data_IF_150022931974
#
_entry.id   IF_150022931974
#
_cell.length_a   1.000
_cell.length_b   1.000
_cell.length_c   1.000
_cell.angle_alpha   90.00
_cell.angle_beta   90.00
_cell.angle_gamma   90.00
#
_symmetry.space_group_name_H-M   'P 1'
#
loop_
_entity.id
_entity.type
_entity.pdbx_description
1 polymer ?
#
# COMPACT_ATOMS: atom_id res chain seq x y z
N UNK A 1 14.11 -11.94 18.09
CA UNK A 1 13.56 -10.87 17.28
C UNK A 1 12.66 -10.27 17.81
N UNK A 2 12.83 -9.25 18.11
CA UNK A 2 11.46 -8.34 18.66
C UNK A 2 10.61 -7.55 17.85
N UNK A 3 9.81 -6.99 18.24
CA UNK A 3 9.06 -6.30 16.95
C UNK A 3 9.19 -4.96 17.31
N UNK A 4 9.81 -4.04 17.78
CA UNK A 4 10.40 -3.24 17.60
C UNK A 4 11.94 -3.31 16.44
N UNK A 5 12.42 -4.92 16.97
CA UNK A 5 13.96 -4.65 15.70
C UNK A 5 13.15 -4.85 14.32
N UNK A 6 12.21 -5.01 14.48
CA UNK A 6 11.55 -5.46 12.88
C UNK A 6 11.22 -3.80 12.28
N UNK A 7 10.86 -2.97 13.18
CA UNK A 7 10.30 -1.78 12.74
C UNK A 7 11.34 -1.20 12.38
N UNK A 8 12.63 -0.89 13.16
CA UNK A 8 13.89 -0.30 12.91
C UNK A 8 14.12 -1.25 11.53
N UNK A 9 14.78 -2.10 11.43
CA UNK A 9 15.12 -3.12 10.46
C UNK A 9 14.67 -2.17 9.47
N UNK A 10 13.05 -2.47 9.47
CA UNK A 10 12.13 -2.19 7.97
C UNK A 10 11.99 -0.95 7.61
N UNK A 11 12.49 -0.38 8.58
CA UNK A 11 12.07 1.01 8.66
C UNK A 11 10.09 1.55 8.35
N UNK A 12 9.29 1.18 9.19
CA UNK A 12 8.12 0.71 9.57
C UNK A 12 7.93 2.35 10.04
N UNK A 13 6.53 3.06 9.60
CA UNK A 13 5.96 4.00 10.28
C UNK A 13 4.52 3.50 10.93
N UNK A 14 4.27 4.24 11.77
CA UNK A 14 3.06 4.18 12.33
C UNK A 14 2.04 4.37 11.17
N UNK A 15 0.88 3.93 11.52
CA UNK A 15 -0.42 3.85 10.02
C UNK A 15 -1.73 4.67 10.57
N UNK A 16 -2.17 5.36 10.27
CA UNK A 16 -3.44 6.47 11.04
C UNK A 16 -4.69 4.96 11.44
N UNK A 17 -4.51 4.11 10.57
CA UNK A 17 -5.55 3.06 11.04
C UNK A 17 -5.11 1.94 12.50
N UNK A 18 -3.81 2.18 12.67
CA UNK A 18 -2.95 1.89 13.50
C UNK A 18 -2.36 0.44 13.18
N UNK A 19 -1.38 0.24 13.86
CA UNK A 19 0.45 -0.89 13.75
C UNK A 19 1.01 0.08 12.73
N UNK A 20 1.91 -0.62 12.10
CA UNK A 20 3.60 0.17 11.24
C UNK A 20 3.44 -0.66 10.29
N UNK A 21 3.66 0.39 9.09
CA UNK A 21 3.80 -0.29 7.39
C UNK A 21 4.60 0.63 6.70
N UNK A 22 4.96 -0.12 5.45
CA UNK A 22 5.89 0.77 4.65
C UNK A 22 5.62 0.13 3.29
N UNK A 23 5.22 1.14 2.67
CA UNK A 23 5.34 0.89 1.01
C UNK A 23 6.54 0.39 0.53
N UNK A 24 6.79 -0.88 -0.18
CA UNK A 24 7.71 -1.20 -0.74
C UNK A 24 8.22 -1.04 -2.19
N UNK A 25 6.83 -0.87 -2.54
CA UNK A 25 6.67 -0.80 -4.10
C UNK A 25 5.32 -0.33 -4.75
N UNK A 26 4.93 0.38 -5.49
CA UNK A 26 4.24 1.39 -5.97
C UNK A 26 4.03 1.37 -7.79
N UNK A 27 3.31 1.03 -8.06
CA UNK A 27 3.20 0.84 -9.70
C UNK A 27 2.70 1.93 -10.56
N UNK A 28 4.02 1.73 -11.66
CA UNK A 28 3.66 3.40 -12.52
C UNK A 28 2.33 3.69 -12.95
N UNK A 29 1.94 2.38 -13.46
CA UNK A 29 0.91 1.87 -13.97
C UNK A 29 -0.84 2.13 -13.42
N UNK A 30 -1.76 2.33 -14.21
CA UNK A 30 -2.49 3.08 -13.60
C UNK A 30 -3.84 2.66 -14.75
N UNK A 31 -5.25 1.52 -13.86
CA UNK A 31 -6.29 1.11 -14.55
C UNK A 31 -7.17 2.41 -14.31
N UNK A 32 -7.55 2.64 -15.74
CA UNK A 32 -8.50 4.21 -15.72
C UNK A 32 -9.95 2.95 -14.54
N UNK A 33 -10.38 4.40 -14.53
CA UNK A 33 -12.33 4.07 -13.77
C UNK A 33 -12.65 3.35 -15.21
N UNK A 34 -13.16 3.45 -16.23
CA UNK A 34 -13.74 3.19 -17.42
C UNK A 34 -13.10 1.85 -17.50
N UNK A 35 -11.99 1.72 -16.95
CA UNK A 35 -11.83 -0.07 -17.47
C UNK A 35 -12.13 -0.95 -16.24
N UNK A 36 -12.89 -0.49 -15.32
CA UNK A 36 -13.01 -1.35 -13.65
C UNK A 36 -14.90 -0.89 -13.85
N UNK A 37 -15.21 -2.23 -12.82
CA UNK A 37 -16.46 -2.47 -12.36
C UNK A 37 -17.19 -1.03 -11.92
N UNK A 38 -17.97 -0.50 -12.27
CA UNK A 38 -18.45 0.16 -11.07
C UNK A 38 -18.45 0.64 -9.50
N UNK A 39 -18.16 -0.68 -8.99
CA UNK A 39 -18.09 -0.84 -7.59
C UNK A 39 -17.27 0.34 -7.46
N UNK A 40 -15.73 0.26 -7.90
CA UNK A 40 -14.80 1.07 -7.52
C UNK A 40 -14.98 2.74 -7.71
N UNK A 41 -14.79 3.55 -6.82
CA UNK A 41 -15.33 4.98 -6.37
C UNK A 41 -13.92 5.49 -7.41
N UNK A 42 -12.66 4.88 -7.37
CA UNK A 42 -11.83 5.58 -8.25
C UNK A 42 -10.66 4.72 -8.80
N UNK A 43 -9.53 5.23 -9.61
CA UNK A 43 -8.86 4.70 -10.32
C UNK A 43 -7.77 3.85 -9.30
N UNK A 44 -7.46 2.10 -10.27
CA UNK A 44 -6.57 1.48 -9.20
C UNK A 44 -4.81 1.35 -9.63
N UNK A 45 -4.01 1.53 -9.07
CA UNK A 45 -2.71 0.71 -9.74
C UNK A 45 -2.63 -0.47 -10.36
N UNK A 46 -1.98 -0.74 -10.93
CA UNK A 46 -1.96 -1.78 -11.61
C UNK A 46 -0.83 -2.74 -10.74
N UNK A 47 -1.29 -3.84 -10.40
CA UNK A 47 -0.39 -4.86 -9.33
C UNK A 47 -0.42 -6.28 -10.41
N UNK A 48 0.65 -6.86 -10.71
CA UNK A 48 0.95 -8.14 -11.45
C UNK A 48 0.78 -9.47 -10.29
#
# INVERSE_FOLDING_TARGET
MTAQAIIEKLNLQPHPEGGFFRETYRSEEVISQDALPDVFEAYRLLVF
#
